data_IF_318655069869
#
_entry.id   IF_318655069869
#
_cell.length_a   1.000
_cell.length_b   1.000
_cell.length_c   1.000
_cell.angle_alpha   90.00
_cell.angle_beta   90.00
_cell.angle_gamma   90.00
#
_symmetry.space_group_name_H-M   'P 1'
#
loop_
_entity.id
_entity.type
_entity.pdbx_description
1 polymer ?
#
# COMPACT_ATOMS: atom_id res chain seq x y z
N UNK A 1 1.79 61.08 21.97
CA UNK A 1 2.95 60.75 21.51
C UNK A 1 2.65 59.48 21.87
N UNK A 2 1.90 58.80 22.27
CA UNK A 2 1.65 57.20 22.60
C UNK A 2 1.15 56.62 21.16
N UNK A 3 0.43 57.20 20.18
CA UNK A 3 -0.14 56.31 18.90
C UNK A 3 1.38 56.07 18.21
N UNK A 4 1.79 57.35 17.96
CA UNK A 4 3.74 56.98 17.05
C UNK A 4 4.36 55.88 17.25
N UNK A 5 4.56 55.57 19.01
CA UNK A 5 5.31 54.31 19.66
C UNK A 5 4.11 53.24 19.67
N UNK A 6 3.48 53.20 19.07
CA UNK A 6 2.62 51.66 19.02
C UNK A 6 2.57 51.37 17.30
N UNK A 7 2.37 52.27 16.38
CA UNK A 7 2.73 51.85 15.06
C UNK A 7 4.21 52.06 15.18
N UNK A 8 5.37 52.30 16.07
CA UNK A 8 6.86 51.78 15.61
C UNK A 8 7.04 50.22 15.94
N UNK A 9 6.26 49.88 17.17
CA UNK A 9 6.24 48.74 17.48
C UNK A 9 5.96 47.92 16.55
N UNK A 10 4.93 47.59 15.83
CA UNK A 10 3.88 46.85 15.03
C UNK A 10 4.97 47.18 14.11
N UNK A 11 5.18 47.81 13.67
CA UNK A 11 6.34 47.38 12.46
C UNK A 11 7.54 46.98 12.45
N UNK A 12 7.98 47.20 13.93
CA UNK A 12 9.28 46.36 14.02
C UNK A 12 9.13 44.56 14.09
N UNK A 13 7.83 44.57 15.36
CA UNK A 13 7.47 42.86 14.74
C UNK A 13 7.22 42.39 13.74
N UNK A 14 6.13 43.16 12.94
CA UNK A 14 6.32 42.93 11.75
C UNK A 14 7.75 43.30 10.27
N UNK A 15 8.71 42.89 10.63
CA UNK A 15 10.09 43.34 10.20
C UNK A 15 10.59 42.34 10.90
N UNK A 16 10.99 42.01 11.75
CA UNK A 16 11.44 40.55 12.80
C UNK A 16 10.52 39.48 12.43
N UNK A 17 9.38 39.07 12.34
CA UNK A 17 8.51 38.02 11.33
C UNK A 17 9.36 37.97 10.67
N UNK A 18 9.10 38.70 9.43
CA UNK A 18 9.44 39.11 8.13
C UNK A 18 10.85 38.51 7.73
N UNK A 19 11.78 38.84 9.08
CA UNK A 19 13.16 37.93 9.08
C UNK A 19 13.39 36.64 9.12
N UNK A 20 12.39 36.66 9.97
CA UNK A 20 12.65 35.13 10.97
C UNK A 20 11.70 33.83 9.42
N UNK A 21 10.75 34.28 9.18
CA UNK A 21 10.45 33.58 7.81
C UNK A 21 11.45 33.90 6.87
N UNK A 22 12.30 35.19 6.19
CA UNK A 22 13.37 34.97 5.34
C UNK A 22 14.47 34.37 5.99
N UNK A 23 14.64 34.12 7.17
CA UNK A 23 16.15 33.34 7.35
C UNK A 23 15.60 32.03 7.70
N UNK A 24 14.17 31.25 7.54
CA UNK A 24 13.93 30.04 7.28
C UNK A 24 13.96 29.29 5.80
N UNK A 25 13.75 30.52 5.26
CA UNK A 25 13.71 30.24 3.86
C UNK A 25 14.89 29.87 2.96
N UNK A 26 16.35 30.74 3.34
CA UNK A 26 17.58 30.91 3.22
C UNK A 26 18.22 30.02 3.95
N UNK A 27 17.51 28.83 5.33
CA UNK A 27 18.47 27.66 5.71
C UNK A 27 18.39 26.43 4.72
N UNK A 28 16.74 26.52 4.37
CA UNK A 28 16.48 25.35 3.15
C UNK A 28 17.26 25.05 2.14
N UNK A 29 17.47 26.57 1.31
CA UNK A 29 18.67 26.50 0.13
C UNK A 29 20.27 26.22 0.48
N UNK A 30 20.57 26.55 1.96
CA UNK A 30 21.55 26.37 2.72
C UNK A 30 21.76 25.14 2.39
N UNK A 31 21.02 23.78 2.93
CA UNK A 31 21.42 22.63 3.13
C UNK A 31 21.13 22.01 1.87
N UNK A 32 20.97 22.21 0.83
CA UNK A 32 21.23 21.27 -0.62
C UNK A 32 20.07 20.78 -0.77
N UNK A 33 18.92 21.00 -0.09
CA UNK A 33 17.88 20.25 -0.28
C UNK A 33 16.86 20.27 -1.55
N UNK A 34 16.94 19.29 -2.52
CA UNK A 34 16.03 19.10 -3.56
C UNK A 34 14.43 20.54 -3.56
N UNK A 35 14.06 21.49 -4.52
CA UNK A 35 12.90 22.06 -4.70
C UNK A 35 11.48 21.31 -4.70
N UNK A 36 11.70 19.94 -5.04
CA UNK A 36 10.22 18.61 -5.07
C UNK A 36 11.51 17.19 -5.06
N UNK A 37 10.94 16.50 -4.33
CA UNK A 37 11.13 15.42 -4.39
C UNK A 37 9.89 14.08 -5.08
N UNK A 38 10.21 13.37 -5.79
CA UNK A 38 9.33 12.89 -6.46
C UNK A 38 9.10 11.58 -5.84
N UNK A 39 7.61 11.69 -5.20
CA UNK A 39 7.20 10.35 -5.03
C UNK A 39 6.12 8.96 -5.75
N UNK A 40 6.28 8.30 -6.17
CA UNK A 40 5.50 7.39 -7.18
C UNK A 40 4.78 6.31 -5.89
N UNK A 41 3.47 6.03 -6.97
CA UNK A 41 2.21 5.70 -6.17
C UNK A 41 1.45 4.82 -7.27
N UNK A 42 1.42 4.06 -7.59
CA UNK A 42 0.65 2.84 -8.38
C UNK A 42 -1.10 3.35 -8.69
N UNK A 43 -1.78 3.44 -7.43
CA UNK A 43 -3.45 4.40 -7.56
C UNK A 43 -3.41 5.28 -7.83
N UNK A 44 -4.60 5.73 -7.99
CA UNK A 44 -5.53 7.42 -7.92
C UNK A 44 -5.04 7.86 -6.40
N UNK A 45 -5.51 9.41 -6.32
CA UNK A 45 -5.55 9.97 -4.92
C UNK A 45 -6.25 9.26 -4.46
N UNK A 46 -7.78 9.07 -4.89
CA UNK A 46 -8.96 8.74 -4.25
C UNK A 46 -8.96 6.84 -3.45
N UNK A 47 -7.48 6.26 -3.61
CA UNK A 47 -8.01 4.85 -2.66
C UNK A 47 -7.02 5.31 -1.97
N UNK A 48 -7.17 4.48 -0.30
CA UNK A 48 -6.87 4.79 0.39
C UNK A 48 -5.11 4.41 0.62
N UNK A 49 -4.53 3.94 -0.35
CA UNK A 49 -3.39 3.80 -0.90
C UNK A 49 -2.78 5.38 -1.23
N UNK A 50 -3.42 5.95 -2.05
CA UNK A 50 -3.54 7.23 -2.43
C UNK A 50 -3.41 8.24 -1.97
N UNK A 51 -4.66 8.17 -0.85
CA UNK A 51 -4.61 9.03 0.31
C UNK A 51 -3.32 8.78 1.54
N UNK A 52 -3.05 7.86 1.70
CA UNK A 52 -1.95 7.58 2.96
C UNK A 52 -0.81 8.33 2.34
N UNK A 53 -0.58 8.23 0.84
CA UNK A 53 0.33 8.87 -0.54
C UNK A 53 0.38 10.62 0.09
N UNK A 54 -0.67 11.05 -0.08
CA UNK A 54 -0.89 12.85 0.45
C UNK A 54 -0.68 12.66 1.87
N UNK A 55 -1.52 12.19 3.19
CA UNK A 55 -0.99 12.33 3.95
C UNK A 55 0.33 12.25 4.05
N UNK A 56 1.21 11.53 4.14
CA UNK A 56 2.70 11.32 4.23
C UNK A 56 3.17 12.67 3.63
N UNK A 57 3.44 13.74 2.29
CA UNK A 57 3.38 14.28 1.89
C UNK A 57 2.97 15.50 2.54
N UNK A 58 2.15 15.66 3.25
CA UNK A 58 1.48 16.77 3.76
C UNK A 58 2.45 16.82 5.42
N UNK A 59 2.96 15.50 5.92
CA UNK A 59 2.91 15.76 7.37
C UNK A 59 4.46 15.91 7.16
N UNK A 60 5.36 15.00 5.96
CA UNK A 60 6.92 15.47 5.78
C UNK A 60 7.30 17.15 5.97
N UNK A 61 6.21 17.77 4.88
CA UNK A 61 6.25 19.15 4.79
C UNK A 61 6.16 19.89 5.93
N UNK A 62 4.86 19.64 7.27
CA UNK A 62 4.66 20.26 7.79
C UNK A 62 6.02 19.85 9.29
N UNK A 63 5.80 18.45 9.51
CA UNK A 63 7.16 18.31 10.40
C UNK A 63 9.06 18.87 10.15
N UNK A 64 8.88 18.75 8.20
CA UNK A 64 10.37 19.65 8.34
C UNK A 64 9.94 20.95 8.33
N UNK A 65 9.24 21.81 8.67
CA UNK A 65 8.90 23.07 8.46
C UNK A 65 9.00 23.60 6.96
N UNK A 66 8.96 22.79 5.90
CA UNK A 66 9.10 23.23 4.34
C UNK A 66 10.02 22.94 4.20
N UNK A 67 11.19 22.72 4.51
CA UNK A 67 12.32 21.94 3.86
C UNK A 67 12.58 21.10 2.77
N UNK A 68 12.02 19.90 3.30
CA UNK A 68 11.16 18.90 2.22
C UNK A 68 9.49 18.78 2.29
N UNK A 69 9.68 19.12 0.15
CA UNK A 69 8.96 18.93 -0.55
C UNK A 69 8.77 17.73 -0.71
N UNK A 70 7.31 16.64 -0.96
CA UNK A 70 7.30 15.47 -1.51
C UNK A 70 6.10 15.95 -2.44
N UNK A 71 6.05 15.55 -3.42
CA UNK A 71 4.76 15.29 -4.83
C UNK A 71 4.68 13.92 -5.15
N UNK A 72 3.28 13.82 -4.92
CA UNK A 72 3.01 12.11 -5.03
C UNK A 72 2.54 12.60 -6.53
N UNK A 73 3.34 11.01 -7.48
CA UNK A 73 2.87 11.21 -8.79
C UNK A 73 2.23 10.08 -8.79
N UNK A 74 0.76 9.65 -9.16
CA UNK A 74 -0.42 8.73 -9.18
C UNK A 74 -0.21 8.21 -10.06
N UNK A 75 -1.23 7.04 -10.11
CA UNK A 75 -1.45 6.16 -11.56
C UNK A 75 -0.26 5.45 -11.99
N UNK A 76 0.87 5.49 -11.29
CA UNK A 76 2.27 4.73 -12.23
C UNK A 76 2.71 5.93 -12.85
N UNK A 77 2.33 7.25 -13.17
CA UNK A 77 2.99 8.41 -14.10
C UNK A 77 4.45 8.14 -14.25
N UNK A 78 5.27 8.50 -13.59
CA UNK A 78 7.05 8.57 -13.65
C UNK A 78 7.09 7.21 -14.16
N UNK A 79 6.35 6.06 -14.53
CA UNK A 79 6.80 4.62 -14.78
C UNK A 79 6.05 4.14 -16.21
N UNK A 80 4.93 5.82 -16.71
CA UNK A 80 4.22 5.07 -17.79
C UNK A 80 3.29 3.95 -17.66
N UNK A 81 2.76 3.60 -16.54
CA UNK A 81 1.65 2.55 -15.93
C UNK A 81 2.88 1.21 -15.36
N UNK A 82 4.22 1.16 -15.80
CA UNK A 82 4.94 -0.23 -15.54
C UNK A 82 5.09 -0.04 -14.16
N UNK A 83 4.27 -0.63 -12.93
CA UNK A 83 4.32 -0.60 -11.72
C UNK A 83 5.45 -1.32 -10.77
N UNK A 84 5.64 -2.55 -11.76
CA UNK A 84 6.30 -3.46 -11.14
C UNK A 84 8.20 -2.74 -11.59
N UNK A 85 8.43 -1.61 -11.98
CA UNK A 85 9.82 -0.67 -12.33
C UNK A 85 10.31 0.09 -11.01
N UNK A 86 9.03 0.26 -10.20
CA UNK A 86 9.06 1.84 -9.01
C UNK A 86 10.24 1.41 -7.91
N UNK A 87 10.49 -0.22 -7.51
CA UNK A 87 11.78 0.09 -6.75
C UNK A 87 12.62 -0.13 -7.19
N UNK A 88 12.98 -0.30 -8.56
CA UNK A 88 14.47 -0.35 -9.33
C UNK A 88 14.56 0.96 -9.48
N UNK A 89 13.41 1.51 -9.72
CA UNK A 89 13.69 3.36 -10.36
C UNK A 89 13.91 3.82 -9.21
N UNK A 90 13.81 3.82 -7.56
CA UNK A 90 13.88 4.60 -6.54
C UNK A 90 15.40 3.89 -6.31
N UNK A 91 16.04 2.72 -6.18
CA UNK A 91 17.04 2.37 -6.01
C UNK A 91 18.14 2.78 -6.82
N UNK A 92 17.95 3.19 -8.13
CA UNK A 92 18.71 4.06 -8.99
C UNK A 92 18.57 5.56 -8.56
N UNK A 93 18.06 6.18 -7.88
CA UNK A 93 18.05 7.39 -7.46
C UNK A 93 17.25 8.43 -8.91
N UNK A 94 16.67 7.80 -9.44
CA UNK A 94 15.77 7.96 -10.98
C UNK A 94 14.42 8.47 -10.00
N UNK A 95 14.02 9.00 -9.20
CA UNK A 95 12.83 8.63 -8.17
C UNK A 95 12.91 8.70 -6.81
N UNK A 96 12.53 9.56 -6.17
CA UNK A 96 13.25 9.56 -4.63
C UNK A 96 12.61 9.17 -3.84
N UNK A 97 11.32 8.46 -3.57
CA UNK A 97 10.73 8.15 -2.74
C UNK A 97 9.51 7.33 -3.41
N UNK A 98 8.76 6.20 -2.61
CA UNK A 98 7.92 5.33 -3.59
C UNK A 98 7.02 5.23 -1.73
N UNK A 99 5.58 4.99 -2.20
CA UNK A 99 4.32 4.20 -1.37
C UNK A 99 4.41 3.16 -2.27
N UNK A 100 4.64 1.69 -1.90
CA UNK A 100 4.39 0.81 -2.69
C UNK A 100 3.94 -0.29 -2.25
N UNK A 101 3.21 -1.11 -2.90
CA UNK A 101 2.83 -2.86 -2.31
C UNK A 101 3.88 -4.09 -2.57
N UNK A 102 4.10 -4.74 -1.44
CA UNK A 102 4.71 -5.90 -1.66
C UNK A 102 5.11 -6.43 -2.59
N UNK A 103 3.74 -6.71 -3.28
CA UNK A 103 3.83 -7.12 -4.98
C UNK A 103 4.70 -6.19 -5.42
N UNK A 104 4.74 -5.05 -6.09
CA UNK A 104 5.82 -4.36 -6.75
C UNK A 104 7.01 -4.23 -6.51
N UNK A 105 7.30 -4.27 -5.30
CA UNK A 105 8.50 -4.88 -4.93
C UNK A 105 9.32 -6.04 -5.01
N UNK A 106 8.64 -6.64 -4.92
CA UNK A 106 8.86 -8.13 -5.21
C UNK A 106 9.63 -8.76 -5.93
N UNK A 107 10.07 -7.99 -7.44
CA UNK A 107 10.92 -8.49 -8.24
C UNK A 107 12.57 -8.31 -8.01
N UNK A 108 12.28 -7.34 -6.71
CA UNK A 108 13.99 -6.90 -6.42
C UNK A 108 13.76 -7.60 -4.86
N UNK A 109 12.72 -7.48 -4.09
CA UNK A 109 12.74 -8.12 -2.90
C UNK A 109 11.98 -9.16 -2.99
N UNK A 110 12.50 -10.78 -3.18
CA UNK A 110 11.68 -11.83 -3.23
C UNK A 110 11.38 -12.22 -1.85
N UNK A 111 12.14 -11.66 -0.54
CA UNK A 111 10.99 -11.79 0.77
C UNK A 111 9.95 -11.18 0.83
N UNK A 112 9.61 -10.16 -0.23
CA UNK A 112 8.32 -9.65 0.10
C UNK A 112 7.38 -10.90 -0.06
N UNK A 113 7.75 -11.70 -1.09
CA UNK A 113 6.43 -12.75 -1.50
C UNK A 113 5.67 -13.65 -0.60
N UNK A 114 6.66 -13.51 0.76
CA UNK A 114 6.30 -14.02 2.65
C UNK A 114 4.45 -13.98 2.51
N UNK A 115 4.27 -12.92 2.15
CA UNK A 115 2.95 -12.07 2.31
C UNK A 115 1.90 -12.88 1.23
N UNK A 116 2.75 -13.07 0.16
CA UNK A 116 1.57 -13.71 -1.05
C UNK A 116 1.32 -15.15 -1.07
N UNK A 117 2.23 -15.84 -0.09
CA UNK A 117 1.84 -17.34 -0.45
C UNK A 117 0.35 -17.54 0.36
N UNK A 118 -0.12 -18.56 -0.57
CA UNK A 118 -1.58 -18.90 -1.14
C UNK A 118 -2.14 -19.47 0.70
N UNK A 119 -3.25 -18.68 1.04
CA UNK A 119 -3.74 -18.86 2.73
C UNK A 119 -2.51 -19.21 3.24
N UNK A 120 -1.67 -18.29 3.54
CA UNK A 120 -0.92 -18.75 4.41
C UNK A 120 -1.11 -17.85 5.71
N UNK A 121 -1.49 -16.29 5.43
CA UNK A 121 -2.44 -15.28 6.35
C UNK A 121 -3.42 -15.00 6.07
N UNK A 122 -3.77 -15.06 7.10
CA UNK A 122 -5.64 -15.43 7.06
C UNK A 122 -6.60 -14.18 7.81
N UNK A 123 -5.58 -13.06 8.57
CA UNK A 123 -6.29 -12.74 9.56
C UNK A 123 -5.33 -11.37 9.52
N UNK A 124 -5.56 -9.90 10.68
CA UNK A 124 -4.87 -8.80 10.63
C UNK A 124 -4.30 -9.20 11.92
N UNK A 125 -3.96 -9.70 13.01
CA UNK A 125 -3.36 -9.82 13.79
C UNK A 125 -1.89 -10.64 13.76
N UNK A 126 -2.34 -11.83 12.76
CA UNK A 126 -1.15 -12.62 12.36
C UNK A 126 -0.25 -11.75 11.27
N UNK A 127 -1.17 -10.98 10.37
CA UNK A 127 -0.22 -9.52 9.60
C UNK A 127 0.73 -8.85 10.50
N UNK A 128 0.08 -8.71 11.63
CA UNK A 128 0.62 -7.32 12.41
C UNK A 128 1.64 -8.18 12.82
N UNK A 129 1.73 -9.38 13.58
CA UNK A 129 2.89 -10.10 14.09
C UNK A 129 3.50 -10.30 13.19
N UNK A 130 3.84 -10.62 11.90
CA UNK A 130 4.52 -10.91 10.88
C UNK A 130 5.57 -9.56 10.27
N UNK A 131 4.48 -8.25 10.14
CA UNK A 131 5.09 -7.15 9.92
C UNK A 131 6.11 -6.39 10.66
N UNK A 132 5.35 -6.75 12.17
CA UNK A 132 6.01 -6.17 13.11
C UNK A 132 7.77 -6.96 13.35
N UNK A 133 7.25 -8.31 13.23
CA UNK A 133 8.65 -9.50 13.67
C UNK A 133 9.91 -9.65 13.16
N UNK A 134 10.51 -10.66 12.83
CA UNK A 134 11.89 -10.54 12.55
C UNK A 134 11.33 -11.33 10.99
N UNK A 135 10.69 -11.38 10.74
CA UNK A 135 10.10 -11.74 8.83
C UNK A 135 10.10 -10.35 8.35
N UNK A 136 9.57 -9.49 9.43
CA UNK A 136 9.54 -7.99 8.29
C UNK A 136 10.31 -7.22 9.00
N UNK A 137 11.87 -7.45 9.80
CA UNK A 137 12.75 -6.97 9.69
C UNK A 137 13.85 -7.38 8.57
N UNK A 138 13.64 -8.95 8.27
CA UNK A 138 14.56 -9.29 7.18
C UNK A 138 14.63 -8.91 5.89
N UNK A 139 13.33 -8.20 5.86
CA UNK A 139 12.55 -7.47 4.46
C UNK A 139 12.67 -6.13 4.45
N UNK A 140 12.82 -5.47 5.52
CA UNK A 140 13.53 -4.22 5.56
C UNK A 140 15.45 -4.19 5.56
N UNK A 141 16.02 -5.09 5.82
CA UNK A 141 17.19 -5.52 5.92
C UNK A 141 17.90 -5.86 4.02
N UNK A 142 16.37 -6.54 3.46
CA UNK A 142 16.66 -6.93 1.91
C UNK A 142 16.62 -5.48 1.49
N UNK A 143 15.69 -4.68 1.83
CA UNK A 143 15.54 -3.67 0.92
C UNK A 143 16.96 -2.76 1.02
N UNK A 144 17.02 -2.52 2.48
CA UNK A 144 18.36 -1.81 2.38
C UNK A 144 19.38 -2.59 1.79
N UNK A 145 19.74 -3.33 1.88
CA UNK A 145 21.17 -4.46 0.72
C UNK A 145 20.69 -3.78 -0.91
N UNK A 146 19.50 -3.51 -1.13
CA UNK A 146 19.16 -2.97 -2.39
C UNK A 146 19.00 -1.75 -2.57
N UNK A 147 19.65 -1.04 -1.49
CA UNK A 147 19.82 0.59 -1.87
C UNK A 147 18.25 1.49 -1.34
N UNK A 148 17.59 1.00 -0.82
CA UNK A 148 16.26 0.96 -0.51
C UNK A 148 16.10 1.25 1.14
N UNK A 149 15.63 2.45 1.47
CA UNK A 149 15.33 3.05 2.69
C UNK A 149 13.91 2.56 2.87
N UNK A 150 13.85 1.45 4.03
CA UNK A 150 12.40 1.60 4.79
C UNK A 150 11.99 2.25 5.53
N UNK A 151 11.04 2.87 5.79
CA UNK A 151 10.31 4.00 6.58
C UNK A 151 9.34 3.43 7.43
N UNK A 152 8.37 3.02 6.75
CA UNK A 152 6.81 2.31 7.85
C UNK A 152 6.04 1.20 6.96
N UNK A 153 5.50 0.22 7.68
CA UNK A 153 4.37 -0.41 6.75
C UNK A 153 2.85 1.01 7.17
N UNK A 154 2.66 0.50 5.72
CA UNK A 154 1.06 0.83 5.43
C UNK A 154 0.31 -0.73 5.09
N UNK A 155 -0.36 -0.67 4.38
CA UNK A 155 -1.84 -1.85 3.94
C UNK A 155 -2.56 -1.54 2.64
N UNK A 156 -2.43 -2.93 1.46
CA UNK A 156 -3.74 -2.50 0.48
C UNK A 156 -4.59 -3.43 0.83
N UNK A 157 -4.32 -4.63 2.20
CA UNK A 157 -5.02 -5.23 2.83
C UNK A 157 -5.16 -6.85 2.41
N UNK A 158 -6.17 -7.51 2.36
CA UNK A 158 -6.48 -8.81 2.05
C UNK A 158 -7.22 -8.44 1.08
N UNK A 159 -6.79 -9.77 -0.33
CA UNK A 159 -7.48 -9.98 -1.49
C UNK A 159 -8.05 -10.93 -1.79
N UNK A 160 -9.48 -9.99 -1.98
CA UNK A 160 -11.24 -10.62 -2.40
C UNK A 160 -10.43 -11.25 -3.94
N UNK A 161 -11.83 -11.97 -4.42
CA UNK A 161 -11.93 -12.64 -5.79
C UNK A 161 -13.35 -11.53 -6.19
N UNK A 162 -13.52 -10.86 -7.45
CA UNK A 162 -14.72 -10.32 -7.73
C UNK A 162 -14.63 -10.76 -9.79
N UNK A 163 -15.63 -11.22 -10.00
CA UNK A 163 -16.34 -11.99 -11.05
C UNK A 163 -17.52 -11.01 -11.82
N UNK A 164 -17.91 -11.51 -13.04
CA UNK A 164 -18.52 -11.22 -13.50
C UNK A 164 -19.95 -12.46 -13.79
N UNK A 165 -19.09 -13.69 -13.60
CA UNK A 165 -19.93 -15.20 -14.33
C UNK A 165 -20.46 -15.83 -13.08
N UNK A 166 -19.87 -16.16 -12.10
CA UNK A 166 -20.31 -16.85 -10.75
C UNK A 166 -20.16 -16.86 -9.81
N UNK A 167 -20.51 -17.43 -8.23
CA UNK A 167 -20.29 -17.14 -6.95
C UNK A 167 -19.06 -18.25 -6.96
N UNK A 168 -17.73 -18.60 -6.77
CA UNK A 168 -17.19 -19.03 -6.50
C UNK A 168 -16.61 -19.53 -4.87
N UNK A 169 -17.03 -20.74 -4.76
CA UNK A 169 -17.09 -21.58 -3.21
C UNK A 169 -16.00 -22.71 -3.40
N UNK A 170 -15.70 -23.32 -5.03
CA UNK A 170 -14.70 -24.33 -5.04
C UNK A 170 -13.90 -24.08 -5.83
N UNK A 171 -12.51 -24.82 -6.00
CA UNK A 171 -11.73 -24.10 -6.93
C UNK A 171 -12.16 -24.77 -8.25
N UNK A 172 -13.34 -25.85 -8.07
CA UNK A 172 -13.79 -26.14 -10.00
C UNK A 172 -14.48 -25.30 -10.38
N UNK A 173 -15.13 -24.27 -9.26
CA UNK A 173 -16.11 -22.92 -10.02
C UNK A 173 -14.77 -21.89 -10.60
N UNK A 174 -13.36 -21.69 -10.39
CA UNK A 174 -12.15 -21.26 -11.13
C UNK A 174 -12.25 -21.46 -12.92
N UNK A 175 -12.85 -22.56 -13.02
CA UNK A 175 -11.83 -23.13 -14.46
C UNK A 175 -13.02 -23.13 -15.28
N UNK A 176 -11.91 -22.17 -16.43
CA UNK A 176 -11.64 -21.27 -17.24
C UNK A 176 -12.37 -19.59 -17.10
N UNK A 177 -12.07 -19.47 -15.79
CA UNK A 177 -12.56 -17.78 -15.74
C UNK A 177 -10.78 -16.97 -16.00
N UNK A 178 -10.94 -16.06 -16.98
CA UNK A 178 -9.92 -15.30 -17.08
C UNK A 178 -9.69 -14.12 -16.01
N UNK A 179 -9.06 -14.39 -15.35
CA UNK A 179 -9.04 -13.62 -14.14
C UNK A 179 -7.61 -13.19 -14.12
N UNK A 180 -7.49 -11.52 -13.97
CA UNK A 180 -6.78 -10.21 -14.08
C UNK A 180 -5.93 -10.82 -12.64
N UNK A 181 -4.40 -10.90 -13.00
CA UNK A 181 -3.47 -10.80 -12.00
C UNK A 181 -2.52 -9.77 -12.38
N UNK A 182 -1.50 -9.18 -11.21
CA UNK A 182 -0.25 -8.68 -11.02
C UNK A 182 0.63 -9.40 -11.63
N UNK A 183 1.57 -8.81 -12.45
CA UNK A 183 2.62 -9.47 -13.53
C UNK A 183 3.72 -10.26 -12.36
N UNK A 184 3.01 -10.60 -11.06
CA UNK A 184 3.73 -11.44 -10.48
C UNK A 184 3.65 -12.97 -10.59
N UNK A 185 4.54 -13.76 -10.59
CA UNK A 185 4.90 -14.96 -11.71
C UNK A 185 3.75 -15.93 -10.19
N UNK A 186 4.22 -16.05 -8.94
CA UNK A 186 3.37 -16.76 -7.77
C UNK A 186 2.16 -16.39 -8.53
N UNK A 187 0.94 -15.27 -8.35
CA UNK A 187 0.25 -15.14 -8.57
C UNK A 187 -0.17 -16.23 -10.35
N UNK A 188 0.27 -16.00 -10.99
CA UNK A 188 -0.28 -16.85 -12.39
C UNK A 188 0.03 -17.86 -11.89
N UNK A 189 1.03 -18.83 -11.03
CA UNK A 189 1.49 -20.35 -10.56
C UNK A 189 0.00 -20.44 -9.87
N UNK A 190 -0.87 -19.48 -9.10
CA UNK A 190 -1.99 -19.44 -7.93
C UNK A 190 -3.11 -20.25 -8.57
N UNK A 191 -3.26 -18.77 -9.72
CA UNK A 191 -4.45 -18.63 -10.15
C UNK A 191 -4.23 -19.69 -11.78
N UNK A 192 -3.47 -20.59 -12.13
CA UNK A 192 -3.09 -21.83 -12.62
C UNK A 192 -3.55 -22.93 -11.79
N UNK A 193 -3.19 -23.32 -10.59
CA UNK A 193 -3.36 -24.45 -9.69
C UNK A 193 -4.65 -24.52 -9.56
N UNK A 194 -5.44 -23.17 -9.63
CA UNK A 194 -7.08 -23.39 -9.15
C UNK A 194 -7.88 -23.40 -10.37
N UNK A 195 -7.26 -23.95 -11.65
CA UNK A 195 -7.67 -23.98 -13.08
C UNK A 195 -8.46 -22.84 -13.45
N UNK A 196 -8.21 -21.47 -13.37
CA UNK A 196 -8.10 -20.34 -14.38
C UNK A 196 -7.47 -19.92 -14.80
N UNK A 197 -7.73 -19.12 -15.85
CA UNK A 197 -6.94 -18.43 -16.47
C UNK A 197 -6.43 -16.82 -16.27
N UNK A 198 -5.50 -17.24 -15.68
CA UNK A 198 -4.70 -15.77 -15.62
C UNK A 198 -4.37 -15.01 -16.63
N UNK A 199 -4.81 -13.75 -16.22
CA UNK A 199 -4.13 -13.06 -17.19
C UNK A 199 -3.50 -11.54 -16.86
N UNK A 200 -2.28 -11.43 -16.89
CA UNK A 200 -1.21 -10.34 -16.31
C UNK A 200 -1.50 -8.88 -16.82
N UNK A 201 -2.15 -8.44 -16.48
CA UNK A 201 -2.33 -6.54 -16.80
C UNK A 201 -0.99 -6.02 -15.94
N UNK A 202 -0.89 -4.48 -15.98
CA UNK A 202 -0.59 -3.28 -15.32
C UNK A 202 -2.28 -2.39 -14.53
N UNK A 203 -2.12 -2.15 -13.60
CA UNK A 203 -3.39 -1.59 -12.95
C UNK A 203 -4.13 -0.71 -14.03
N UNK A 204 -3.63 0.35 -14.65
CA UNK A 204 -4.03 1.40 -15.42
C UNK A 204 -5.09 0.72 -16.47
N UNK A 205 -4.32 -0.55 -16.93
CA UNK A 205 -5.09 -0.98 -18.02
C UNK A 205 -6.08 -2.48 -17.92
N UNK A 206 -5.77 -3.00 -16.26
CA UNK A 206 -6.83 -3.64 -15.86
C UNK A 206 -7.87 -2.96 -15.65
N UNK A 207 -8.53 -1.58 -15.23
CA UNK A 207 -9.40 -1.10 -15.02
C UNK A 207 -10.00 -0.68 -15.83
N UNK A 208 -9.54 -0.04 -17.62
CA UNK A 208 -9.97 -0.68 -18.64
C UNK A 208 -10.30 -2.16 -19.17
N UNK A 209 -9.73 -2.82 -18.75
CA UNK A 209 -9.88 -4.19 -19.65
C UNK A 209 -11.39 -5.15 -18.50
N UNK A 210 -11.35 -4.22 -17.01
CA UNK A 210 -12.92 -4.40 -16.57
C UNK A 210 -14.19 -3.98 -17.22
N UNK A 211 -13.84 -3.00 -18.12
CA UNK A 211 -15.01 -2.18 -18.59
C UNK A 211 -15.50 -3.02 -20.17
N UNK A 212 -14.48 -3.33 -20.13
CA UNK A 212 -14.38 -3.57 -21.60
C UNK A 212 -14.51 -5.49 -21.95
N UNK A 213 -15.19 -6.07 -20.51
CA UNK A 213 -15.03 -7.46 -20.42
C UNK A 213 -14.01 -7.88 -21.16
N UNK A 214 -12.61 -7.56 -20.90
CA UNK A 214 -11.51 -9.04 -21.69
C UNK A 214 -11.13 -9.44 -20.26
N UNK A 215 -11.49 -9.54 -19.21
CA UNK A 215 -11.25 -10.29 -18.29
C UNK A 215 -12.74 -11.00 -17.80
N UNK A 216 -12.89 -11.53 -16.86
CA UNK A 216 -13.75 -12.15 -16.30
C UNK A 216 -13.93 -12.01 -15.30
N UNK A 217 -12.95 -11.86 -14.27
CA UNK A 217 -12.50 -11.37 -12.96
C UNK A 217 -11.15 -10.84 -12.54
N UNK A 218 -11.09 -10.65 -11.60
CA UNK A 218 -10.05 -10.04 -11.07
C UNK A 218 -9.50 -10.35 -9.40
N UNK A 219 -8.61 -10.08 -8.66
CA UNK A 219 -8.22 -9.80 -7.47
C UNK A 219 -7.63 -8.82 -6.72
N UNK A 220 -8.10 -8.48 -5.53
CA UNK A 220 -7.89 -7.18 -5.23
C UNK A 220 -8.26 -6.80 -3.67
N UNK A 221 -8.00 -5.96 -2.63
CA UNK A 221 -8.75 -5.65 -0.95
C UNK A 221 -10.24 -4.95 -1.62
N UNK A 222 -11.35 -5.05 -0.88
CA UNK A 222 -12.18 -4.50 -0.82
C UNK A 222 -12.33 -2.97 -1.31
N UNK A 223 -11.13 -2.30 -0.23
CA UNK A 223 -11.11 -0.42 -0.63
C UNK A 223 -10.46 -0.02 -2.34
N UNK A 224 -9.99 -1.46 -2.84
CA UNK A 224 -9.46 -0.54 -4.12
C UNK A 224 -10.60 -1.22 -5.17
N UNK A 225 -11.84 -1.94 -4.80
CA UNK A 225 -12.97 -2.12 -5.50
C UNK A 225 -13.51 -1.19 -5.68
N UNK A 226 -13.95 -0.15 -4.93
CA UNK A 226 -14.80 0.89 -4.38
C UNK A 226 -14.80 2.19 -5.52
N UNK A 227 -13.42 2.76 -5.50
CA UNK A 227 -13.42 3.65 -6.48
C UNK A 227 -13.34 3.91 -8.26
N UNK A 228 -13.09 2.02 -8.09
CA UNK A 228 -12.86 1.54 -9.46
C UNK A 228 -14.50 1.20 -10.02
N UNK A 229 -15.91 1.56 -9.12
CA UNK A 229 -16.62 0.99 -9.14
C UNK A 229 -17.11 -0.70 -9.87
N UNK A 230 -16.23 -1.00 -9.28
CA UNK A 230 -16.25 -2.58 -9.85
C UNK A 230 -17.72 -3.45 -9.95
N UNK A 231 -18.45 -3.02 -8.94
CA UNK A 231 -20.33 -3.36 -8.65
C UNK A 231 -20.50 -3.53 -10.67
N UNK A 232 -19.98 -2.64 -11.14
CA UNK A 232 -21.05 -1.73 -12.16
C UNK A 232 -20.14 -3.06 -13.84
N UNK A 233 -19.31 -3.90 -12.85
CA UNK A 233 -18.79 -5.01 -13.89
C UNK A 233 -18.88 -6.64 -13.79
N UNK A 234 -18.59 -6.39 -12.24
CA UNK A 234 -18.89 -7.61 -11.65
C UNK A 234 -20.11 -7.91 -10.69
N UNK A 235 -20.71 -8.94 -10.57
CA UNK A 235 -21.88 -9.31 -9.78
C UNK A 235 -21.40 -10.02 -8.85
N UNK A 236 -20.12 -10.82 -8.57
CA UNK A 236 -20.20 -11.50 -7.10
C UNK A 236 -18.81 -11.07 -6.90
N UNK A 237 -18.41 -11.75 -5.68
CA UNK A 237 -17.54 -11.53 -4.78
C UNK A 237 -17.20 -12.44 -4.05
N UNK A 238 -16.39 -12.82 -3.93
CA UNK A 238 -15.88 -13.85 -2.90
C UNK A 238 -14.71 -13.48 -1.93
N UNK A 239 -15.36 -13.55 -0.68
CA UNK A 239 -14.34 -13.22 0.57
C UNK A 239 -13.45 -14.35 1.15
N UNK A 240 -12.22 -14.45 0.44
CA UNK A 240 -11.58 -15.84 0.99
C UNK A 240 -10.16 -15.20 1.21
N UNK A 241 -9.88 -14.31 1.55
CA UNK A 241 -8.70 -14.14 2.35
C UNK A 241 -7.33 -14.46 2.04
N UNK A 242 -7.15 -14.71 0.55
CA UNK A 242 -6.30 -15.65 -0.31
C UNK A 242 -4.53 -15.68 0.10
N UNK A 243 -4.33 -14.05 0.14
CA UNK A 243 -3.43 -13.51 0.42
C UNK A 243 -3.32 -12.06 1.21
N UNK A 244 -2.81 -11.60 1.62
CA UNK A 244 -2.31 -10.27 2.26
C UNK A 244 -1.38 -9.34 0.97
N UNK A 245 -1.98 -8.13 1.22
CA UNK A 245 -0.18 -7.30 0.42
C UNK A 245 -0.37 -5.71 1.19
N UNK A 246 0.61 -5.92 2.34
CA UNK A 246 1.47 -5.01 2.94
C UNK A 246 1.66 -3.76 1.95
N UNK A 247 1.65 -2.37 2.47
CA UNK A 247 2.40 -1.55 1.62
C UNK A 247 3.53 -1.41 2.21
N UNK A 248 4.45 -0.11 1.79
CA UNK A 248 5.93 -0.09 2.72
C UNK A 248 6.18 1.73 1.78
N UNK A 249 6.12 2.27 2.72
CA UNK A 249 7.00 3.82 2.54
C UNK A 249 8.46 3.49 2.23
N UNK A 250 9.02 4.15 1.19
CA UNK A 250 10.34 3.83 1.00
C UNK A 250 11.19 4.81 0.62
N UNK A 251 12.01 5.55 0.57
CA UNK A 251 13.28 6.00 0.23
C UNK A 251 14.63 5.76 -0.93
N UNK A 252 15.25 6.59 -1.50
CA UNK A 252 16.70 6.25 -1.83
C UNK A 252 17.61 6.06 -1.07
N UNK A 253 18.04 5.12 -0.74
CA UNK A 253 19.22 4.91 0.47
C UNK A 253 20.25 5.93 0.57
N UNK A 254 20.66 6.26 -0.89
CA UNK A 254 21.96 7.33 -1.23
C UNK A 254 21.57 8.37 -1.15
N UNK A 255 20.10 9.12 -0.86
CA UNK A 255 19.64 10.09 -0.63
C UNK A 255 19.54 10.49 0.74
N UNK A 256 18.92 9.45 1.49
CA UNK A 256 18.25 9.21 3.17
C UNK A 256 19.82 9.65 3.62
N UNK A 257 20.56 9.10 3.23
CA UNK A 257 21.88 9.06 4.09
C UNK A 257 22.55 10.28 3.67
N UNK A 258 21.84 11.52 2.99
CA UNK A 258 22.74 13.43 3.48
C UNK A 258 21.76 13.89 4.08
N UNK A 259 20.64 13.27 4.32
CA UNK A 259 19.38 14.42 5.32
C UNK A 259 20.28 13.96 6.44
N UNK A 260 20.01 15.41 7.20
CA UNK A 260 20.26 15.45 8.74
C UNK A 260 19.63 14.56 9.45
N UNK A 261 20.01 13.73 10.42
CA UNK A 261 19.06 13.44 11.78
C UNK A 261 18.19 13.61 11.82
N UNK A 262 17.59 15.25 12.64
CA UNK A 262 16.53 15.13 12.73
C UNK A 262 15.54 15.82 11.25
N UNK A 263 16.17 15.79 10.46
CA UNK A 263 14.87 15.39 8.69
C UNK A 263 14.50 14.13 8.96
N UNK A 264 15.58 13.04 9.00
CA UNK A 264 15.89 11.89 8.99
C UNK A 264 14.37 11.22 10.12
N UNK A 265 14.54 11.83 11.19
CA UNK A 265 13.41 11.28 12.27
C UNK A 265 12.20 12.39 12.25
N UNK A 266 12.29 13.00 11.28
CA UNK A 266 10.80 13.97 11.12
C UNK A 266 10.10 13.22 10.27
N UNK A 267 10.76 13.08 8.47
CA UNK A 267 10.43 11.65 7.97
C UNK A 267 9.75 10.74 8.12
N UNK A 268 10.49 10.08 9.02
CA UNK A 268 10.07 8.58 9.69
C UNK A 268 8.91 8.53 10.49
N UNK A 269 8.52 9.69 11.69
CA UNK A 269 7.16 10.16 12.55
C UNK A 269 6.57 9.80 11.50
N UNK A 270 6.41 11.06 10.31
CA UNK A 270 5.70 11.01 9.09
C UNK A 270 4.89 9.74 8.23
N UNK A 271 6.34 9.06 8.12
CA UNK A 271 5.38 7.85 7.58
C UNK A 271 4.87 6.52 8.15
N UNK A 272 5.58 6.95 9.47
CA UNK A 272 4.57 5.90 10.76
C UNK A 272 3.27 6.58 10.61
N UNK A 273 2.57 7.55 10.71
CA UNK A 273 1.54 8.29 11.28
C UNK A 273 0.56 8.16 9.90
N UNK A 274 1.31 8.34 8.51
CA UNK A 274 0.42 8.03 7.56
C UNK A 274 0.34 7.33 7.80
N UNK A 275 0.53 5.73 7.59
CA UNK A 275 1.22 4.20 7.66
C UNK A 275 -0.35 4.20 8.71
N UNK A 276 0.10 4.76 9.48
CA UNK A 276 -1.50 4.18 10.49
C UNK A 276 -2.93 4.73 10.40
N UNK A 277 -3.14 5.89 9.44
CA UNK A 277 -3.81 6.19 8.95
C UNK A 277 -4.19 5.78 7.90
N UNK A 278 -3.64 5.19 6.63
CA UNK A 278 -3.73 4.56 5.35
C UNK A 278 -4.16 2.99 6.08
N UNK A 279 -3.83 2.45 7.27
CA UNK A 279 -3.96 1.29 7.67
C UNK A 279 -5.38 0.81 8.19
N UNK A 280 -5.42 2.04 8.65
CA UNK A 280 -6.60 2.27 9.42
C UNK A 280 -8.22 2.46 8.36
N UNK A 281 -7.58 3.61 7.36
CA UNK A 281 -8.69 3.23 5.96
C UNK A 281 -9.37 2.16 5.18
N UNK A 282 -8.02 1.36 5.15
CA UNK A 282 -7.85 -0.30 4.36
C UNK A 282 -8.81 -1.12 5.28
N UNK A 283 -8.77 -0.85 6.88
CA UNK A 283 -9.55 -1.81 7.77
C UNK A 283 -10.61 -1.39 8.00
N UNK A 284 -11.11 -0.29 7.72
CA UNK A 284 -11.82 0.04 8.48
C UNK A 284 -13.40 -0.74 7.83
N UNK A 285 -14.33 -0.89 8.55
CA UNK A 285 -15.20 -2.08 8.59
C UNK A 285 -14.77 -3.50 8.20
N UNK A 286 -13.72 -3.73 8.26
CA UNK A 286 -13.17 -5.29 7.92
C UNK A 286 -12.81 -5.49 9.37
N UNK A 287 -12.09 -5.11 10.27
CA UNK A 287 -11.87 -5.24 11.77
C UNK A 287 -12.67 -4.53 13.10
N UNK A 288 -13.80 -5.07 12.43
CA UNK A 288 -15.08 -4.64 13.69
C UNK A 288 -15.16 -2.70 13.58
N UNK A 289 -14.73 -1.82 14.34
CA UNK A 289 -15.21 -0.70 14.82
C UNK A 289 -13.23 0.02 15.03
N UNK A 290 -12.79 -1.19 15.25
CA UNK A 290 -11.38 -0.71 15.57
C UNK A 290 -10.59 0.61 14.61
N UNK A 291 -10.24 0.05 13.57
CA UNK A 291 -9.86 0.67 12.56
C UNK A 291 -11.26 2.06 12.52
N UNK A 292 -12.24 2.49 12.45
CA UNK A 292 -13.37 3.24 12.65
C UNK A 292 -13.26 4.05 14.01
N UNK A 293 -12.73 3.70 15.06
CA UNK A 293 -12.59 5.09 16.01
C UNK A 293 -10.69 5.26 15.79
N UNK A 294 -10.33 4.91 15.27
CA UNK A 294 -8.57 5.75 14.97
C UNK A 294 -9.11 6.49 14.59
N UNK A 295 -9.69 6.50 13.07
CA UNK A 295 -9.65 6.90 12.34
C UNK A 295 -10.51 8.31 12.75
N UNK A 296 -11.34 8.30 13.35
CA UNK A 296 -12.48 9.49 13.92
C UNK A 296 -11.59 9.98 15.28
N UNK A 297 -10.69 9.06 16.37
CA UNK A 297 -10.18 9.80 17.51
C UNK A 297 -9.15 10.40 17.15
N UNK A 298 -8.21 9.53 16.07
CA UNK A 298 -7.00 10.27 15.98
C UNK A 298 -6.77 11.14 14.92
N UNK A 299 -7.67 11.19 14.19
CA UNK A 299 -7.77 12.17 12.63
C UNK A 299 -8.28 12.78 12.43
N UNK A 300 -9.76 12.41 13.37
CA UNK A 300 -11.24 13.38 12.88
C UNK A 300 -11.39 13.41 11.77
N UNK A 301 -11.43 11.85 11.17
CA UNK A 301 -11.71 11.46 10.06
C UNK A 301 -12.89 10.48 9.58
N UNK A 302 -14.18 11.16 9.29
CA UNK A 302 -14.91 10.26 8.99
C UNK A 302 -15.12 9.52 7.82
N UNK A 303 -15.15 8.13 7.91
CA UNK A 303 -15.21 7.13 6.42
C UNK A 303 -16.83 7.52 6.02
N UNK A 304 -16.52 7.50 4.32
CA UNK A 304 -17.80 7.89 3.26
C UNK A 304 -18.53 6.01 3.19
N UNK A 305 -17.69 5.24 3.32
CA UNK A 305 -17.93 3.91 3.17
C UNK A 305 -17.47 2.84 4.63
N UNK A 306 -18.22 2.97 5.62
CA UNK A 306 -17.65 2.80 6.93
C UNK A 306 -17.58 1.21 6.51
N UNK A 307 -18.37 0.71 5.85
CA UNK A 307 -19.23 -1.04 5.53
C UNK A 307 -18.38 -1.10 4.17
N UNK A 308 -17.76 -1.84 3.54
CA UNK A 308 -17.00 -1.55 2.32
C UNK A 308 -17.85 -3.03 1.60
N UNK A 309 -18.12 -4.26 2.57
CA UNK A 309 -19.10 -5.68 1.92
C UNK A 309 -20.39 -4.80 1.98
N UNK A 310 -20.95 -4.34 3.05
CA UNK A 310 -22.59 -4.07 2.69
C UNK A 310 -22.80 -3.41 1.94
N UNK A 311 -21.26 -2.23 1.27
CA UNK A 311 -21.93 -1.22 0.57
C UNK A 311 -21.64 -1.46 -1.16
N UNK A 312 -20.96 -2.93 -1.61
CA UNK A 312 -21.11 -3.75 -2.37
C UNK A 312 -21.89 -4.48 -2.91
N UNK A 313 -23.14 -5.10 -1.52
CA UNK A 313 -24.01 -5.62 -1.70
C UNK A 313 -25.32 -4.82 -2.11
N UNK A 314 -25.56 -3.58 -1.42
CA UNK A 314 -26.25 -2.63 -1.92
C UNK A 314 -26.56 -1.92 -3.15
N UNK A 315 -25.21 -2.11 -3.51
CA UNK A 315 -24.26 -1.79 -5.11
C UNK A 315 -24.62 -2.95 -5.96
N UNK A 316 -25.33 -4.19 -5.59
CA UNK A 316 -25.99 -5.46 -6.24
C UNK A 316 -25.04 -6.40 -6.66
N UNK A 317 -24.09 -6.44 -5.78
CA UNK A 317 -23.07 -7.96 -5.84
C UNK A 317 -23.39 -8.69 -5.10
N UNK A 318 -23.09 -10.10 -5.60
CA UNK A 318 -23.31 -11.13 -4.44
C UNK A 318 -22.44 -11.59 -3.82
N UNK A 319 -22.15 -11.03 -2.37
CA UNK A 319 -20.97 -11.33 -1.79
C UNK A 319 -21.17 -13.03 -1.33
N UNK A 320 -20.19 -13.83 -0.94
CA UNK A 320 -19.98 -15.07 -0.49
C UNK A 320 -18.33 -15.07 0.42
N UNK A 321 -18.71 -15.43 1.79
CA UNK A 321 -17.59 -16.30 2.59
C UNK A 321 -17.47 -17.73 2.55
N UNK A 322 -16.30 -17.86 2.65
CA UNK A 322 -16.16 -19.18 2.19
C UNK A 322 -16.47 -19.79 3.85
N UNK A 323 -16.93 -20.93 3.70
CA UNK A 323 -16.46 -22.02 4.97
C UNK A 323 -14.90 -22.56 4.63
N UNK A 324 -15.19 -23.24 6.45
CA UNK A 324 -13.69 -23.97 6.75
C UNK A 324 -13.48 -25.13 5.25
N UNK A 325 -14.36 -25.73 4.86
CA UNK A 325 -13.81 -27.26 3.98
C UNK A 325 -14.14 -26.50 2.81
N UNK A 326 -14.81 -25.44 2.40
CA UNK A 326 -14.49 -24.74 1.05
C UNK A 326 -13.15 -23.98 0.89
N UNK A 327 -12.74 -23.51 2.20
CA UNK A 327 -11.59 -22.69 1.92
C UNK A 327 -10.39 -23.52 2.14
N UNK A 328 -10.17 -25.16 2.84
CA UNK A 328 -9.58 -25.79 3.15
C UNK A 328 -9.33 -26.84 1.38
N UNK A 329 -10.64 -26.70 0.34
CA UNK A 329 -10.13 -27.23 -0.75
C UNK A 329 -9.36 -25.88 -1.65
N UNK A 330 -9.51 -24.67 -1.52
CA UNK A 330 -8.55 -23.95 -1.78
C UNK A 330 -7.00 -24.27 -1.43
N UNK A 331 -6.63 -24.07 -0.34
CA UNK A 331 -5.71 -24.45 0.25
C UNK A 331 -5.03 -25.67 0.06
N UNK A 332 -5.57 -26.49 -0.51
CA UNK A 332 -5.05 -28.22 -0.89
C UNK A 332 -4.61 -27.95 -2.53
N UNK A 333 -5.60 -27.17 -2.94
CA UNK A 333 -5.57 -27.00 -4.88
C UNK A 333 -4.39 -26.18 -4.77
N UNK A 334 -3.63 -25.26 -3.76
CA UNK A 334 -2.73 -24.05 -3.89
C UNK A 334 -1.33 -24.87 -3.00
N UNK A 335 -1.52 -25.84 -2.42
CA UNK A 335 -0.31 -26.69 -1.77
C UNK A 335 1.00 -26.82 -2.96
N UNK A 336 0.99 -27.10 -3.44
CA UNK A 336 2.12 -26.95 -4.97
C UNK A 336 2.74 -25.62 -5.32
N UNK A 337 1.83 -25.05 -5.30
CA UNK A 337 2.27 -23.22 -5.08
C UNK A 337 3.10 -23.18 -4.12
N UNK A 338 2.71 -23.23 -2.69
CA UNK A 338 3.22 -22.77 -1.76
C UNK A 338 4.78 -23.51 -1.51
N UNK A 339 5.01 -24.65 -1.67
CA UNK A 339 6.03 -25.62 -1.56
C UNK A 339 7.40 -25.24 -2.99
N UNK A 340 6.56 -24.50 -3.94
CA UNK A 340 7.33 -24.09 -5.37
C UNK A 340 7.87 -23.02 -4.48
N UNK A 341 7.09 -21.75 -4.02
CA UNK A 341 7.76 -20.46 -3.71
C UNK A 341 8.58 -20.65 -2.47
N UNK A 342 8.39 -21.30 -1.46
CA UNK A 342 8.80 -21.14 0.20
C UNK A 342 10.55 -21.19 -0.44
N UNK A 343 11.24 -21.75 -1.03
CA UNK A 343 12.34 -22.02 -1.36
C UNK A 343 12.75 -20.49 -2.40
N UNK A 344 11.95 -20.14 -2.97
CA UNK A 344 12.30 -18.64 -3.74
C UNK A 344 12.30 -17.26 -3.02
N UNK A 345 11.28 -17.30 -1.87
CA UNK A 345 11.24 -16.55 -0.91
C UNK A 345 12.54 -16.55 -0.02
N UNK A 346 13.31 -17.64 0.29
CA UNK A 346 13.67 -18.04 0.96
C UNK A 346 13.38 -18.41 2.05
N UNK A 347 13.67 -19.88 2.95
CA UNK A 347 13.12 -20.46 4.02
C UNK A 347 12.98 -20.21 5.04
N UNK A 348 14.28 -19.25 5.35
CA UNK A 348 14.59 -18.37 6.57
C UNK A 348 13.48 -17.32 7.05
N UNK A 349 13.21 -16.63 5.64
CA UNK A 349 11.82 -15.57 6.35
C UNK A 349 10.61 -16.15 6.18
N UNK A 350 10.51 -17.44 5.56
CA UNK A 350 8.83 -18.25 5.82
C UNK A 350 9.04 -18.91 6.95
N UNK A 351 10.09 -19.23 8.07
CA UNK A 351 9.83 -19.77 9.32
C UNK A 351 9.81 -18.93 10.13
N UNK A 352 11.03 -17.57 9.98
CA UNK A 352 10.52 -16.41 10.91
C UNK A 352 9.04 -15.85 11.15
N UNK A 353 8.50 -15.67 9.93
CA UNK A 353 7.26 -15.39 9.61
C UNK A 353 5.76 -16.73 10.96
N UNK A 354 6.38 -18.08 10.59
CA UNK A 354 5.30 -18.90 11.20
C UNK A 354 5.99 -18.83 12.52
N UNK A 355 7.21 -17.97 13.24
CA UNK A 355 7.50 -18.13 14.73
C UNK A 355 7.12 -16.98 14.69
N UNK A 356 6.66 -15.62 14.12
CA UNK A 356 6.18 -14.68 14.47
C UNK A 356 4.34 -14.65 14.93
N UNK A 357 4.29 -15.45 14.08
CA UNK A 357 2.59 -16.01 14.25
C UNK A 357 2.59 -16.75 15.70
N UNK A 358 2.96 -17.36 16.51
CA UNK A 358 3.38 -18.53 16.78
C UNK A 358 3.26 -17.27 18.53
N UNK A 359 3.60 -16.48 18.36
CA UNK A 359 3.96 -15.26 19.40
C UNK A 359 2.85 -14.91 19.84
#
# INVERSE_FOLDING_TARGET
>A
MEWKMVKQMVKCAALTLAAVFMLSAVSAQAAGFKKEYKMQVTVGPKFYWGMGATKFAELVKEKTNGQINIKPYFGSALLKGAQLKSSQMVAKGVIDCAMDSTINISPVIPQANVFHLPFFLNDFENLDKVKNGEAGQAIFDAMKAKRLQPLAWAENGFRQLTNSKISVKTPADMKGLRVRVVGNPMFIDTFKALGADPVNMNWGDAVAGFQQGVVDGQENPVGVLIPVQIFQYHKYTTMWNYLVDPLIFYWNQKQWKKFPKEIQDAILEAAQEAGRFETALCRAGLDGDTSINILKNEFNYDMAVPNPVKFMEEKGMTVNFLSDDERKAFIDATQSVYDKWVGKIGKDVVEKAKADMAR
#
